data_IF_521248378798
#
_entry.id   IF_521248378798
#
_cell.length_a   1.000
_cell.length_b   1.000
_cell.length_c   1.000
_cell.angle_alpha   90.00
_cell.angle_beta   90.00
_cell.angle_gamma   90.00
#
_symmetry.space_group_name_H-M   'P 1'
#
loop_
_entity.id
_entity.type
_entity.pdbx_description
1 polymer ?
#
# COMPACT_ATOMS: atom_id res chain seq x y z
N UNK A 1 -27.58 -6.85 -2.57
CA UNK A 1 -26.22 -7.68 -2.82
C UNK A 1 -25.43 -6.39 -3.56
N UNK A 2 -25.27 -5.56 -3.10
CA UNK A 2 -24.50 -4.50 -3.92
C UNK A 2 -22.94 -4.80 -4.06
N UNK A 3 -22.47 -4.53 -4.97
CA UNK A 3 -20.82 -4.79 -4.72
C UNK A 3 -20.47 -3.82 -5.41
N UNK A 4 -19.58 -3.69 -3.48
CA UNK A 4 -19.19 -1.92 -3.71
C UNK A 4 -17.76 -2.30 -4.45
N UNK A 5 -18.12 -1.91 -5.91
CA UNK A 5 -16.72 -1.92 -6.51
C UNK A 5 -15.95 -0.49 -6.00
N UNK A 6 -14.97 -1.09 -5.14
CA UNK A 6 -13.52 -0.64 -4.96
C UNK A 6 -12.91 -0.32 -6.17
N UNK A 7 -13.51 1.35 -6.44
CA UNK A 7 -12.94 1.89 -7.78
C UNK A 7 -11.42 2.34 -7.48
N UNK A 8 -10.64 1.39 -7.82
CA UNK A 8 -9.08 1.96 -8.29
C UNK A 8 -9.68 2.80 -8.85
N UNK A 9 -10.17 4.48 -9.10
CA UNK A 9 -9.99 5.13 -9.95
C UNK A 9 -8.55 5.64 -10.56
N UNK A 10 -8.43 4.97 -11.34
CA UNK A 10 -7.22 5.09 -12.36
C UNK A 10 -6.84 6.76 -12.38
N UNK A 11 -5.95 7.05 -11.42
CA UNK A 11 -5.42 8.25 -11.70
C UNK A 11 -4.83 8.63 -12.97
N UNK A 12 -5.61 9.59 -13.71
CA UNK A 12 -4.76 10.08 -14.60
C UNK A 12 -3.37 10.26 -14.45
N UNK A 13 -2.27 9.43 -14.83
CA UNK A 13 -1.12 9.63 -15.28
C UNK A 13 -0.85 11.04 -16.25
N UNK A 14 -0.06 12.26 -15.62
CA UNK A 14 -0.48 13.95 -16.64
C UNK A 14 0.56 12.69 -17.91
N UNK A 15 -0.50 13.11 -19.13
CA UNK A 15 -0.02 12.47 -20.53
C UNK A 15 1.10 13.52 -20.99
N UNK A 16 2.26 13.27 -20.24
CA UNK A 16 3.67 14.44 -20.91
C UNK A 16 4.64 12.70 -21.41
N UNK A 17 5.17 12.75 -22.79
CA UNK A 17 5.72 12.02 -23.00
C UNK A 17 7.18 11.60 -22.25
N UNK A 18 7.22 11.62 -21.16
CA UNK A 18 8.72 11.54 -20.02
C UNK A 18 7.52 11.13 -18.88
N UNK A 19 8.10 9.41 -18.91
CA UNK A 19 7.78 8.89 -17.39
C UNK A 19 9.05 9.22 -16.36
N UNK A 20 8.36 10.20 -15.73
CA UNK A 20 8.98 10.54 -14.39
C UNK A 20 9.35 9.53 -12.94
N UNK A 21 10.33 9.45 -12.78
CA UNK A 21 10.57 8.17 -11.12
C UNK A 21 9.90 9.03 -10.39
N UNK A 22 9.10 10.45 -10.33
CA UNK A 22 8.49 11.27 -9.38
C UNK A 22 7.18 10.36 -9.02
N UNK A 23 6.76 10.55 -10.45
CA UNK A 23 5.13 10.27 -10.65
C UNK A 23 5.10 8.82 -10.69
N UNK A 24 5.52 7.83 -11.05
CA UNK A 24 5.55 6.78 -10.40
C UNK A 24 5.89 6.64 -9.20
N UNK A 25 6.72 6.61 -8.70
CA UNK A 25 6.67 7.13 -7.08
C UNK A 25 5.78 7.47 -6.39
N UNK A 26 5.00 8.59 -6.27
CA UNK A 26 3.81 8.86 -5.51
C UNK A 26 2.85 7.65 -6.01
N UNK A 27 2.79 7.23 -6.90
CA UNK A 27 1.44 6.40 -7.48
C UNK A 27 1.47 5.14 -6.42
N UNK A 28 2.82 4.74 -6.72
CA UNK A 28 3.03 3.12 -5.54
C UNK A 28 3.16 3.89 -3.78
N UNK A 29 3.68 5.09 -3.29
CA UNK A 29 3.51 5.09 -2.13
C UNK A 29 2.15 5.44 -1.92
N UNK A 30 0.73 5.77 -2.77
CA UNK A 30 -0.73 5.92 -2.30
C UNK A 30 -1.09 4.63 -2.44
N UNK A 31 -0.16 3.41 -3.12
CA UNK A 31 -0.76 2.49 -2.59
C UNK A 31 -0.13 1.64 -1.78
N UNK A 32 0.84 1.75 -1.43
CA UNK A 32 1.48 1.50 0.15
C UNK A 32 0.58 2.46 1.48
N UNK A 33 0.20 3.10 1.08
CA UNK A 33 -0.48 4.57 1.75
C UNK A 33 -2.22 3.48 2.29
N UNK A 34 -2.85 2.69 0.73
CA UNK A 34 -3.65 2.26 1.36
C UNK A 34 -3.76 0.97 1.65
N UNK A 35 -2.96 0.35 1.72
CA UNK A 35 -2.86 -0.73 2.35
C UNK A 35 -2.00 -0.91 3.82
N UNK A 36 -1.15 -0.01 3.88
CA UNK A 36 -0.74 0.69 5.49
C UNK A 36 -2.28 1.12 6.67
N UNK A 37 -2.81 1.67 5.47
CA UNK A 37 -4.28 2.09 5.97
C UNK A 37 -4.98 1.56 6.61
N UNK A 38 -5.36 0.31 5.73
CA UNK A 38 -6.09 -1.14 5.79
C UNK A 38 -5.44 -1.67 7.09
N UNK A 39 -4.32 -1.99 7.16
CA UNK A 39 -3.92 -2.62 8.50
C UNK A 39 -4.00 -1.29 9.54
N UNK A 40 -3.99 -0.44 9.15
CA UNK A 40 -3.83 0.50 10.51
C UNK A 40 -5.27 0.53 11.41
N UNK A 41 -6.21 0.87 10.42
CA UNK A 41 -7.84 0.95 10.83
C UNK A 41 -8.24 -1.29 10.90
N UNK A 42 -7.87 -1.89 10.53
CA UNK A 42 -8.20 -3.27 11.09
C UNK A 42 -7.29 -3.04 12.53
N UNK A 43 -6.45 -2.99 12.80
CA UNK A 43 -5.86 -2.86 14.28
C UNK A 43 -6.55 -1.80 15.11
N UNK A 44 -7.37 -0.56 14.63
CA UNK A 44 -7.80 0.08 15.64
C UNK A 44 -8.98 -0.51 15.31
N UNK A 45 -9.97 -1.23 15.13
CA UNK A 45 -11.04 -1.85 14.81
C UNK A 45 -11.36 -2.62 15.98
N UNK A 46 -10.12 -3.47 15.81
CA UNK A 46 -10.03 -4.94 16.66
C UNK A 46 -8.84 -4.64 18.43
N UNK A 47 -8.98 -3.29 18.45
CA UNK A 47 -8.21 -2.51 19.60
C UNK A 47 -9.15 -2.27 20.70
N UNK A 48 -9.96 -3.05 21.45
CA UNK A 48 -11.11 -2.66 22.29
C UNK A 48 -10.00 -1.62 23.29
N UNK A 49 -10.99 -0.40 23.43
CA UNK A 49 -10.91 0.67 24.24
C UNK A 49 -10.81 0.08 25.68
N UNK A 50 -9.69 -0.51 26.76
CA UNK A 50 -9.76 -0.91 27.64
C UNK A 50 -11.28 -0.54 28.99
N UNK A 51 -12.21 -0.73 28.95
CA UNK A 51 -12.37 -0.12 29.93
C UNK A 51 -12.32 -0.62 31.30
N UNK A 52 -11.25 0.36 32.02
CA UNK A 52 -10.41 0.35 33.50
C UNK A 52 -9.26 0.84 33.70
N UNK A 53 -8.91 1.45 32.42
CA UNK A 53 -7.52 1.89 33.05
C UNK A 53 -5.78 1.49 32.47
N UNK A 54 -6.48 -0.32 32.07
CA UNK A 54 -5.45 -0.56 31.43
C UNK A 54 -5.63 -0.74 30.08
N UNK A 55 -4.48 0.08 29.48
CA UNK A 55 -3.85 0.30 28.36
C UNK A 55 -4.78 -0.19 26.94
N UNK A 56 -4.84 0.55 26.43
CA UNK A 56 -6.10 -0.21 24.79
C UNK A 56 -5.20 -2.16 24.36
N UNK A 57 -5.69 -3.02 24.28
CA UNK A 57 -5.31 -4.31 23.79
C UNK A 57 -5.74 -4.59 22.48
N UNK A 58 -5.33 -5.37 22.08
CA UNK A 58 -5.24 -5.70 20.41
C UNK A 58 -5.64 -7.17 21.19
N UNK A 59 -7.05 -7.53 20.86
CA UNK A 59 -7.54 -9.01 21.24
C UNK A 59 -8.25 -9.29 19.30
N UNK A 60 -7.37 -10.39 18.86
CA UNK A 60 -7.78 -10.75 18.22
C UNK A 60 -8.55 -12.71 17.88
N UNK A 61 -8.94 -12.87 17.20
CA UNK A 61 -9.79 -14.34 17.37
C UNK A 61 -8.73 -15.10 16.41
N UNK A 62 -8.25 -16.30 15.97
CA UNK A 62 -8.01 -17.05 15.43
C UNK A 62 -8.35 -16.31 13.76
N UNK A 63 -9.83 -16.50 13.15
CA UNK A 63 -9.62 -16.17 12.19
C UNK A 63 -9.46 -14.10 11.54
N UNK A 64 -9.35 -13.60 12.67
CA UNK A 64 -9.25 -12.20 12.80
C UNK A 64 -7.85 -11.82 12.51
N UNK A 65 -6.47 -12.79 13.64
CA UNK A 65 -4.56 -13.29 13.44
C UNK A 65 -4.76 -13.40 11.76
N UNK A 66 -5.75 -14.58 11.45
CA UNK A 66 -5.30 -15.10 9.51
C UNK A 66 -5.57 -13.46 8.74
N UNK A 67 -6.63 -12.70 9.22
CA UNK A 67 -6.89 -11.58 8.49
C UNK A 67 -5.73 -10.56 8.32
N UNK A 68 -5.53 -10.33 9.49
CA UNK A 68 -4.13 -9.27 10.22
C UNK A 68 -2.83 -9.89 9.00
N UNK A 69 -2.96 -10.53 9.17
CA UNK A 69 -1.63 -12.13 8.20
C UNK A 69 -1.78 -11.20 7.17
N UNK A 70 -3.03 -11.66 6.20
CA UNK A 70 -3.24 -11.23 5.08
C UNK A 70 -2.96 -9.76 4.50
N UNK A 71 -3.19 -8.92 5.28
CA UNK A 71 -3.52 -7.33 5.13
C UNK A 71 -1.70 -7.17 5.02
N UNK A 72 -1.22 -7.83 6.39
CA UNK A 72 0.45 -6.97 6.26
C UNK A 72 1.21 -8.12 5.23
N UNK A 73 0.93 -9.45 4.59
CA UNK A 73 1.19 -9.93 3.52
C UNK A 73 0.74 -8.86 2.29
N UNK A 74 -0.14 -8.47 1.99
CA UNK A 74 -0.44 -7.08 0.88
C UNK A 74 0.50 -5.81 1.02
N UNK A 75 0.42 -5.72 2.48
CA UNK A 75 1.32 -4.83 2.47
C UNK A 75 2.43 -4.53 2.15
N UNK A 76 3.34 -5.86 1.99
CA UNK A 76 4.36 -6.34 2.04
C UNK A 76 4.96 -6.29 0.35
N UNK A 77 4.12 -6.96 -0.09
CA UNK A 77 3.97 -7.08 -1.29
C UNK A 77 4.06 -5.76 -2.20
N UNK A 78 2.98 -4.69 -1.74
CA UNK A 78 2.89 -3.26 -2.19
C UNK A 78 3.78 -2.36 -2.07
N UNK A 79 4.79 -2.89 -1.31
CA UNK A 79 6.32 -2.17 -0.79
C UNK A 79 7.36 -2.74 -2.05
N UNK A 80 7.27 -4.25 -2.05
CA UNK A 80 8.59 -4.58 -2.63
C UNK A 80 7.71 -4.47 -4.31
N UNK A 81 6.94 -4.64 -4.88
CA UNK A 81 6.37 -4.19 -6.06
C UNK A 81 6.94 -2.72 -6.41
N UNK A 82 6.39 -1.55 -5.69
CA UNK A 82 6.39 0.04 -5.72
C UNK A 82 8.35 -0.19 -5.74
N UNK A 83 8.96 -0.73 -4.84
CA UNK A 83 10.52 -1.01 -4.73
C UNK A 83 10.73 -1.25 -6.14
N UNK A 84 10.87 -2.43 -6.60
CA UNK A 84 11.59 -3.17 -8.11
C UNK A 84 11.10 -2.92 -9.16
N UNK A 85 9.93 -2.19 -9.43
CA UNK A 85 9.31 -1.41 -10.64
C UNK A 85 10.25 -0.04 -11.13
N UNK A 86 10.34 1.03 -9.43
CA UNK A 86 10.81 1.84 -9.34
C UNK A 86 11.89 1.95 -9.58
N UNK A 87 13.36 1.08 -8.66
CA UNK A 87 14.58 0.79 -9.23
C UNK A 87 14.73 0.09 -10.91
N UNK A 88 13.36 -0.51 -11.48
CA UNK A 88 13.48 -0.79 -13.15
C UNK A 88 13.68 0.04 -13.90
N UNK A 89 12.74 1.08 -13.50
CA UNK A 89 12.32 2.19 -14.03
C UNK A 89 13.93 3.39 -14.38
N UNK A 90 14.19 3.47 -12.89
CA UNK A 90 15.71 4.56 -12.44
C UNK A 90 16.64 3.54 -13.60
N UNK A 91 16.85 2.66 -13.53
CA UNK A 91 17.98 1.57 -14.26
C UNK A 91 17.79 1.67 -15.57
N UNK A 92 16.41 1.67 -15.91
CA UNK A 92 16.25 1.80 -17.30
C UNK A 92 16.61 3.32 -18.25
N UNK A 93 16.19 4.33 -17.44
CA UNK A 93 16.38 5.50 -17.68
C UNK A 93 17.76 5.76 -17.45
N UNK A 94 18.61 5.17 -16.55
CA UNK A 94 20.13 5.46 -16.54
C UNK A 94 20.75 4.85 -17.43
N UNK A 95 20.46 3.89 -17.87
CA UNK A 95 20.87 3.10 -19.14
C UNK A 95 20.37 4.13 -20.58
N UNK A 96 19.41 4.77 -20.33
CA UNK A 96 18.76 5.03 -21.67
C UNK A 96 20.09 6.60 -22.01
N UNK A 97 20.50 7.23 -20.62
CA UNK A 97 20.92 8.53 -20.69
C UNK A 97 22.31 8.27 -21.12
N UNK A 98 22.97 6.73 -20.55
CA UNK A 98 24.20 6.31 -21.10
C UNK A 98 24.71 6.30 -22.78
N UNK A 99 23.37 5.92 -23.30
CA UNK A 99 23.70 5.63 -24.60
C UNK A 99 23.13 6.66 -25.52
N UNK A 100 22.84 7.77 -24.85
CA UNK A 100 22.84 9.03 -26.26
C UNK A 100 24.20 9.91 -25.64
#
# INVERSE_FOLDING_TARGET
MTVQNIGMAGRALAEDDALKTTEVGTTFEEFVKTADGAIEDFIKDKTNAGTGGAGSSLSLSAGESLQLQRLMGDQSIAVQTGTSTLKSIKDSISSAARNI
#
